data_IF_714456014829
#
_entry.id   IF_714456014829
#
_cell.length_a   1.000
_cell.length_b   1.000
_cell.length_c   1.000
_cell.angle_alpha   90.00
_cell.angle_beta   90.00
_cell.angle_gamma   90.00
#
_symmetry.space_group_name_H-M   'P 1'
#
loop_
_entity.id
_entity.type
_entity.pdbx_description
1 polymer ?
#
# COMPACT_ATOMS: atom_id res chain seq x y z
N UNK A 1 2.65 -5.88 12.55
CA UNK A 1 3.72 -6.57 12.66
C UNK A 1 4.78 -5.42 13.30
N UNK A 2 5.77 -5.93 14.28
CA UNK A 2 6.52 -5.13 15.33
C UNK A 2 7.66 -5.34 15.04
N UNK A 3 8.67 -3.91 15.18
CA UNK A 3 10.00 -4.51 14.47
C UNK A 3 10.83 -3.86 15.79
N UNK A 4 11.96 -4.73 16.38
CA UNK A 4 12.55 -4.95 18.00
C UNK A 4 13.49 -5.18 17.50
N UNK A 5 14.55 -5.02 18.44
CA UNK A 5 16.11 -4.73 18.15
C UNK A 5 16.50 -3.41 19.04
N UNK A 6 17.69 -2.99 19.39
CA UNK A 6 18.93 -2.61 19.79
C UNK A 6 18.94 -1.13 19.24
N UNK A 7 19.33 0.26 19.19
CA UNK A 7 19.37 1.15 19.02
C UNK A 7 20.36 0.86 17.58
N UNK A 8 20.28 1.82 17.03
CA UNK A 8 21.08 1.98 15.35
C UNK A 8 20.97 0.70 14.64
N UNK A 9 20.31 -0.61 14.85
CA UNK A 9 20.27 -1.74 14.73
C UNK A 9 19.67 -1.27 12.69
N UNK A 10 18.93 -0.27 12.69
CA UNK A 10 18.33 0.28 11.38
C UNK A 10 17.30 -0.32 11.23
N UNK A 11 16.31 -0.55 12.12
CA UNK A 11 14.84 -0.65 12.03
C UNK A 11 14.03 0.72 11.31
N UNK A 12 14.56 1.39 11.36
CA UNK A 12 13.67 2.89 10.69
C UNK A 12 14.40 3.29 9.38
N UNK A 13 15.78 3.17 9.22
CA UNK A 13 16.27 2.88 7.67
C UNK A 13 15.87 1.53 6.78
N UNK A 14 15.50 0.42 7.04
CA UNK A 14 14.63 -0.52 6.66
C UNK A 14 13.28 -0.19 6.51
N UNK A 15 12.14 0.10 7.10
CA UNK A 15 11.08 0.73 7.23
C UNK A 15 11.67 1.99 5.65
N UNK A 16 12.42 2.91 5.83
CA UNK A 16 12.59 3.62 5.34
C UNK A 16 12.90 3.11 3.83
N UNK A 17 13.57 2.57 3.62
CA UNK A 17 13.85 1.79 2.13
C UNK A 17 12.85 1.20 1.62
N UNK A 18 11.75 0.14 2.83
CA UNK A 18 11.01 -1.23 2.42
C UNK A 18 9.05 0.48 1.55
N UNK A 19 9.95 1.31 2.07
CA UNK A 19 8.69 2.46 1.50
C UNK A 19 9.36 3.39 0.61
N UNK A 20 10.62 2.20 -0.14
CA UNK A 20 11.47 3.29 -1.69
C UNK A 20 12.03 4.58 -1.61
N UNK A 21 12.33 4.86 -0.34
CA UNK A 21 12.87 6.04 0.20
C UNK A 21 14.20 6.17 -0.17
N UNK A 22 15.09 7.13 -0.39
CA UNK A 22 16.91 6.90 0.02
C UNK A 22 17.07 6.61 1.19
N UNK A 23 18.44 5.78 1.15
CA UNK A 23 18.76 5.62 2.76
C UNK A 23 19.46 7.02 2.97
N UNK A 24 19.33 7.11 4.15
CA UNK A 24 19.87 8.36 4.86
C UNK A 24 20.86 8.17 5.92
N UNK A 25 22.24 8.87 5.78
CA UNK A 25 23.47 8.64 7.06
C UNK A 25 23.16 9.14 8.49
N UNK A 26 22.57 9.74 8.49
CA UNK A 26 22.00 10.49 9.93
C UNK A 26 20.52 10.29 9.73
N UNK A 27 19.91 9.01 10.12
CA UNK A 27 18.68 8.97 11.19
C UNK A 27 18.52 9.43 12.42
N UNK A 28 17.92 10.47 12.24
CA UNK A 28 17.30 11.03 13.64
C UNK A 28 16.95 9.95 14.45
N UNK A 29 17.28 10.17 16.20
CA UNK A 29 16.66 9.16 17.12
C UNK A 29 15.26 8.85 17.11
N UNK A 30 14.35 8.20 16.43
CA UNK A 30 13.32 7.86 16.49
C UNK A 30 12.57 7.73 18.19
N UNK A 31 11.68 9.06 18.32
CA UNK A 31 11.08 9.46 19.44
C UNK A 31 10.15 8.55 19.94
N UNK A 32 9.34 7.29 20.57
CA UNK A 32 8.33 6.74 20.82
C UNK A 32 8.37 5.57 19.50
N UNK A 33 7.10 4.97 19.46
CA UNK A 33 6.37 4.24 18.83
C UNK A 33 5.67 4.32 18.04
N UNK A 34 6.00 4.78 16.60
CA UNK A 34 5.24 5.24 15.32
C UNK A 34 4.71 3.85 14.61
N UNK A 35 3.91 4.26 14.34
CA UNK A 35 2.80 3.33 13.63
C UNK A 35 2.73 3.51 12.27
N UNK A 36 3.19 2.55 11.29
CA UNK A 36 3.01 3.42 9.88
C UNK A 36 2.28 1.64 9.11
N UNK A 37 1.55 2.14 8.37
CA UNK A 37 0.52 0.95 7.13
C UNK A 37 1.37 1.36 5.80
N UNK A 38 1.84 0.06 5.66
CA UNK A 38 2.80 -0.56 4.33
C UNK A 38 1.35 -1.74 3.92
N UNK A 39 0.93 -1.11 2.94
CA UNK A 39 0.42 -2.18 1.38
C UNK A 39 1.04 -2.30 1.17
N UNK A 40 1.26 -3.98 0.20
CA UNK A 40 2.13 -4.83 -0.33
C UNK A 40 1.53 -5.47 -0.58
N UNK A 41 2.01 -6.16 -1.89
CA UNK A 41 1.31 -7.32 -2.17
C UNK A 41 2.27 -8.82 -2.25
N UNK A 42 2.30 -9.86 -1.82
CA UNK A 42 3.19 -10.73 -1.03
C UNK A 42 2.34 -11.72 -2.04
N UNK A 43 2.52 -12.32 -3.29
CA UNK A 43 2.14 -13.05 -4.34
C UNK A 43 1.05 -12.56 -5.02
N UNK A 44 -0.54 -13.10 -4.78
CA UNK A 44 -1.51 -12.42 -5.18
C UNK A 44 -2.15 -11.44 -3.39
N UNK A 45 -2.09 -11.10 -2.85
CA UNK A 45 -3.09 -10.67 -1.97
C UNK A 45 -2.41 -9.47 -1.22
N UNK A 46 -3.23 -8.42 -1.28
CA UNK A 46 -2.96 -7.34 -0.71
C UNK A 46 -2.84 -7.53 0.74
N UNK A 47 -1.57 -7.38 1.23
CA UNK A 47 -1.22 -7.04 2.60
C UNK A 47 -1.28 -5.74 3.22
N UNK A 48 -2.40 -5.45 4.48
CA UNK A 48 -1.83 -3.96 4.66
C UNK A 48 -1.37 -4.55 6.00
N UNK A 49 0.27 -4.37 6.28
CA UNK A 49 0.99 -4.25 7.05
C UNK A 49 1.17 -3.16 8.57
N UNK A 50 0.30 -3.28 9.71
CA UNK A 50 0.61 -2.39 10.37
C UNK A 50 1.98 -2.48 10.81
N UNK A 51 2.91 -1.46 10.63
CA UNK A 51 4.56 -1.83 11.35
C UNK A 51 4.39 -0.71 12.23
N UNK A 52 5.05 -0.75 13.35
CA UNK A 52 5.36 -0.67 14.54
C UNK A 52 6.98 -0.53 14.84
N UNK A 53 7.53 0.49 14.61
CA UNK A 53 8.85 1.02 14.51
C UNK A 53 9.20 1.81 16.23
N UNK A 54 9.32 0.50 16.71
CA UNK A 54 9.68 1.35 18.23
C UNK A 54 11.27 2.17 18.61
N UNK A 55 11.14 3.24 19.10
CA UNK A 55 12.76 3.71 19.56
C UNK A 55 13.89 3.18 19.67
N UNK A 56 15.26 3.44 19.34
CA UNK A 56 16.17 2.33 19.73
C UNK A 56 16.23 2.48 20.64
N UNK A 57 16.65 3.73 21.67
CA UNK A 57 16.46 4.11 23.02
C UNK A 57 15.65 3.74 23.89
N UNK A 58 15.06 2.07 24.31
CA UNK A 58 14.98 2.05 25.56
C UNK A 58 14.95 0.68 25.43
N UNK A 59 15.51 -0.19 26.95
CA UNK A 59 14.91 -1.31 27.30
C UNK A 59 13.58 -1.63 27.45
N UNK A 60 13.00 -2.06 26.48
CA UNK A 60 11.19 -2.95 26.57
C UNK A 60 10.71 -2.20 27.66
N UNK A 61 10.12 -1.11 27.65
CA UNK A 61 9.15 -0.75 28.59
C UNK A 61 7.87 0.55 28.05
N UNK A 62 8.36 0.56 26.97
CA UNK A 62 7.76 1.76 26.13
C UNK A 62 6.63 0.77 25.21
N UNK A 63 7.08 -0.52 24.62
CA UNK A 63 5.85 -1.21 24.36
C UNK A 63 4.81 -1.84 25.03
N UNK A 64 3.91 -1.55 24.63
CA UNK A 64 2.74 -1.73 26.42
C UNK A 64 2.28 -3.02 25.83
N UNK A 65 1.75 -4.08 27.04
CA UNK A 65 1.69 -5.38 26.76
C UNK A 65 0.60 -5.50 25.54
N UNK A 66 -0.69 -4.53 25.23
CA UNK A 66 -1.24 -4.78 24.37
C UNK A 66 -0.73 -4.80 23.00
N UNK A 67 0.21 -3.83 22.76
CA UNK A 67 0.52 -4.25 21.50
C UNK A 67 1.62 -5.38 21.43
N UNK A 68 1.89 -6.21 22.23
CA UNK A 68 3.04 -7.03 22.32
C UNK A 68 1.86 -8.63 21.81
N UNK A 69 0.67 -8.65 22.35
CA UNK A 69 -0.36 -9.57 22.33
C UNK A 69 -1.29 -9.13 21.32
N UNK A 70 -1.24 -8.23 20.51
CA UNK A 70 -2.35 -7.94 19.51
C UNK A 70 -0.88 -7.94 18.18
N UNK A 71 0.22 -8.35 18.49
CA UNK A 71 1.09 -8.55 17.32
C UNK A 71 1.50 -9.96 16.88
N UNK A 72 0.94 -10.22 15.21
CA UNK A 72 1.39 -11.66 15.07
C UNK A 72 2.62 -12.26 14.51
N UNK A 73 3.01 -11.16 14.10
CA UNK A 73 4.37 -11.27 13.97
C UNK A 73 5.74 -10.38 14.18
N UNK A 74 6.80 -10.62 14.63
CA UNK A 74 7.65 -9.87 14.66
C UNK A 74 9.10 -9.97 13.88
N UNK A 75 9.84 -8.71 13.77
CA UNK A 75 11.03 -8.55 13.36
C UNK A 75 12.15 -8.38 14.21
N UNK A 76 13.25 -9.42 14.54
CA UNK A 76 14.22 -8.78 15.37
C UNK A 76 15.09 -8.51 14.45
N UNK A 77 16.16 -6.93 14.77
CA UNK A 77 17.21 -6.29 13.98
C UNK A 77 18.15 -6.76 14.83
N UNK A 78 19.55 -7.55 14.17
CA UNK A 78 20.47 -6.96 14.99
C UNK A 78 21.71 -6.02 14.10
N UNK A 79 22.59 -5.81 14.48
CA UNK A 79 23.77 -5.08 13.37
C UNK A 79 25.25 -6.06 13.73
N UNK A 80 25.32 -6.18 12.17
CA UNK A 80 26.62 -7.21 12.25
C UNK A 80 27.73 -7.28 12.52
N UNK A 81 27.82 -5.51 12.74
CA UNK A 81 29.02 -4.77 12.98
C UNK A 81 29.29 -5.00 14.90
N UNK A 82 27.90 -5.47 15.33
CA UNK A 82 28.08 -5.19 17.03
C UNK A 82 27.32 -6.62 17.53
N UNK A 83 28.33 -7.59 18.32
CA UNK A 83 28.04 -8.72 18.83
C UNK A 83 26.89 -8.49 19.86
N UNK A 84 27.13 -7.19 20.54
CA UNK A 84 26.22 -7.37 21.47
C UNK A 84 24.65 -7.09 21.51
N UNK A 85 24.39 -6.17 20.14
CA UNK A 85 23.26 -6.47 19.11
C UNK A 85 22.60 -7.49 19.01
N UNK A 86 22.94 -8.68 18.64
CA UNK A 86 22.85 -10.13 19.01
C UNK A 86 22.53 -10.96 20.16
N UNK A 87 23.23 -10.64 20.66
CA UNK A 87 23.42 -11.54 21.87
C UNK A 87 21.84 -10.45 23.20
N UNK A 88 21.34 -9.35 22.42
CA UNK A 88 20.36 -8.76 23.52
C UNK A 88 19.00 -8.78 22.77
N UNK A 89 19.26 -9.58 21.37
CA UNK A 89 17.99 -10.55 20.61
C UNK A 89 17.41 -11.57 21.82
N UNK A 90 18.40 -12.28 22.58
CA UNK A 90 17.73 -13.00 23.50
C UNK A 90 16.54 -12.68 24.40
N UNK A 91 16.39 -11.04 25.12
CA UNK A 91 15.60 -10.69 26.15
C UNK A 91 14.51 -10.18 25.00
N UNK A 92 14.02 -9.65 23.97
CA UNK A 92 13.28 -9.46 23.06
C UNK A 92 12.60 -10.73 22.82
N UNK A 93 13.06 -12.14 22.41
CA UNK A 93 12.93 -13.51 22.32
C UNK A 93 11.58 -13.85 23.52
N UNK A 94 12.53 -13.82 24.82
CA UNK A 94 11.95 -13.57 26.11
C UNK A 94 10.24 -13.25 25.99
N UNK A 95 10.50 -11.94 25.71
CA UNK A 95 9.62 -10.76 26.09
C UNK A 95 8.45 -11.20 25.20
N UNK A 96 9.03 -11.82 23.78
CA UNK A 96 7.58 -12.17 23.00
C UNK A 96 7.05 -13.15 23.20
N UNK A 97 7.97 -14.14 24.03
CA UNK A 97 7.56 -15.57 24.54
C UNK A 97 6.70 -15.64 25.56
N UNK A 98 6.99 -14.23 26.67
CA UNK A 98 6.25 -13.89 27.86
C UNK A 98 5.15 -13.15 27.50
N UNK A 99 5.04 -12.35 26.26
CA UNK A 99 3.64 -11.09 26.29
C UNK A 99 2.96 -11.64 24.78
N UNK A 100 3.62 -11.75 23.60
CA UNK A 100 2.94 -12.20 22.68
C UNK A 100 2.16 -13.24 22.44
N UNK A 101 0.94 -13.53 21.59
CA UNK A 101 0.57 -14.83 21.46
C UNK A 101 1.46 -16.38 20.77
N UNK A 102 0.75 -17.36 21.33
CA UNK A 102 1.44 -18.46 20.91
C UNK A 102 1.48 -18.78 19.06
N UNK A 103 1.02 -18.56 18.58
CA UNK A 103 0.83 -19.19 17.22
C UNK A 103 1.72 -18.04 16.16
N UNK A 104 2.53 -16.80 16.95
CA UNK A 104 3.20 -15.93 16.06
C UNK A 104 4.16 -16.39 15.17
N UNK A 105 4.60 -15.46 14.06
CA UNK A 105 5.95 -16.09 13.71
C UNK A 105 6.92 -14.49 13.68
N UNK A 106 8.18 -15.38 13.97
CA UNK A 106 9.29 -14.44 14.17
C UNK A 106 10.20 -14.71 13.17
N UNK A 107 10.82 -13.64 12.91
CA UNK A 107 12.07 -13.13 11.91
C UNK A 107 13.15 -12.58 11.87
N UNK A 108 14.91 -12.72 12.23
CA UNK A 108 15.54 -12.56 12.81
C UNK A 108 16.65 -11.46 11.27
N UNK A 109 16.74 -10.05 11.59
CA UNK A 109 17.36 -9.52 10.17
C UNK A 109 18.93 -9.24 10.88
N UNK A 110 20.03 -9.66 10.12
CA UNK A 110 21.65 -9.30 10.49
C UNK A 110 21.09 -7.99 9.16
N UNK A 111 21.41 -6.44 9.61
CA UNK A 111 21.32 -5.51 8.91
C UNK A 111 23.24 -5.29 8.91
N UNK A 112 23.13 -4.10 8.08
CA UNK A 112 24.16 -3.57 7.54
C UNK A 112 25.76 -4.71 6.68
N UNK A 113 25.16 -5.25 6.22
CA UNK A 113 26.00 -6.26 5.68
C UNK A 113 27.05 -5.59 4.39
N UNK A 114 26.45 -4.32 4.33
CA UNK A 114 27.63 -3.38 3.53
C UNK A 114 29.33 -3.18 4.56
N UNK A 115 29.16 -3.60 5.81
CA UNK A 115 30.42 -3.66 6.21
C UNK A 115 31.18 -4.85 6.72
N UNK A 116 32.40 -4.80 7.11
CA UNK A 116 32.94 -5.64 8.24
C UNK A 116 32.31 -6.57 9.01
N UNK A 117 31.47 -7.87 9.29
CA UNK A 117 30.92 -8.97 9.70
C UNK A 117 31.70 -8.93 10.89
N UNK A 118 31.53 -8.45 12.57
CA UNK A 118 32.04 -9.23 13.62
C UNK A 118 31.45 -10.32 13.80
N UNK A 119 29.63 -10.21 13.24
CA UNK A 119 28.75 -11.46 14.31
C UNK A 119 28.68 -12.09 12.30
N UNK A 120 29.26 -13.39 12.10
CA UNK A 120 28.87 -13.86 10.89
C UNK A 120 27.37 -14.24 10.70
N UNK A 121 27.12 -14.59 9.45
CA UNK A 121 25.85 -15.09 8.62
C UNK A 121 25.50 -16.79 9.55
N UNK A 122 26.33 -17.07 10.30
CA UNK A 122 26.52 -18.63 10.69
C UNK A 122 26.01 -18.38 11.82
N UNK A 123 26.43 -17.55 12.38
CA UNK A 123 26.62 -16.89 14.31
C UNK A 123 24.91 -16.34 14.34
N UNK A 124 24.27 -15.74 13.11
CA UNK A 124 22.81 -15.55 13.08
C UNK A 124 22.22 -16.72 12.76
N UNK A 125 22.29 -17.58 11.92
CA UNK A 125 21.96 -18.55 11.26
C UNK A 125 21.73 -20.03 12.10
N UNK A 126 22.55 -20.32 12.99
CA UNK A 126 22.74 -21.13 14.51
C UNK A 126 21.81 -20.25 15.01
N UNK A 127 21.78 -18.90 15.71
CA UNK A 127 20.95 -18.05 17.01
C UNK A 127 19.15 -18.51 16.01
N UNK A 128 19.02 -18.49 15.06
CA UNK A 128 17.85 -18.29 14.74
C UNK A 128 17.23 -19.83 14.42
N UNK A 129 18.42 -21.13 14.16
CA UNK A 129 18.13 -22.03 14.52
C UNK A 129 17.70 -22.48 15.60
N UNK A 130 18.46 -22.64 16.40
CA UNK A 130 17.75 -22.82 18.00
C UNK A 130 16.63 -22.01 18.24
N UNK A 131 15.87 -21.16 17.71
CA UNK A 131 14.99 -20.69 18.30
C UNK A 131 13.83 -20.86 16.92
N UNK A 132 13.48 -21.74 16.38
CA UNK A 132 13.24 -22.35 15.15
C UNK A 132 12.39 -20.88 14.47
N UNK A 133 13.02 -19.66 13.53
CA UNK A 133 12.96 -18.97 13.02
C UNK A 133 14.15 -18.68 12.07
N UNK A 134 13.43 -17.88 11.28
CA UNK A 134 13.79 -17.91 9.44
C UNK A 134 14.58 -16.58 10.11
N UNK A 135 16.08 -16.34 9.37
CA UNK A 135 16.76 -14.98 9.21
C UNK A 135 17.08 -14.52 7.86
N UNK A 136 17.61 -13.67 7.83
CA UNK A 136 17.96 -12.53 6.39
C UNK A 136 19.20 -11.87 6.68
N UNK A 137 19.95 -11.89 5.92
CA UNK A 137 20.80 -10.70 5.88
C UNK A 137 21.00 -9.62 4.55
N UNK A 138 20.91 -8.17 5.19
CA UNK A 138 20.70 -7.08 4.58
C UNK A 138 21.22 -6.63 4.66
N UNK A 139 21.95 -5.39 3.91
CA UNK A 139 21.83 -3.96 3.80
C UNK A 139 20.81 -2.91 3.32
N UNK A 140 20.51 -2.63 4.14
CA UNK A 140 19.61 -0.93 4.36
C UNK A 140 20.22 0.30 3.33
N UNK A 141 21.41 -0.17 3.39
CA UNK A 141 22.42 1.29 2.61
C UNK A 141 22.56 0.59 0.89
N UNK A 142 22.96 -0.53 0.73
CA UNK A 142 23.38 -1.04 -0.68
C UNK A 142 22.39 -1.89 -1.35
N UNK A 143 21.36 -2.48 -0.41
CA UNK A 143 20.45 -3.66 -1.28
C UNK A 143 19.33 -2.79 -1.42
N UNK A 144 18.84 -2.64 -2.81
CA UNK A 144 17.94 -2.36 -3.48
C UNK A 144 16.26 -2.68 -3.00
N UNK A 145 15.26 -2.33 -3.61
CA UNK A 145 14.07 -2.49 -2.66
C UNK A 145 13.39 -3.49 -2.56
N UNK A 146 13.60 -4.52 -3.74
CA UNK A 146 13.15 -5.83 -3.68
C UNK A 146 13.68 -6.97 -2.50
N UNK A 147 15.33 -7.30 -2.37
CA UNK A 147 16.05 -7.91 -1.51
C UNK A 147 15.45 -7.57 -0.17
N UNK A 148 15.63 -6.45 -0.02
CA UNK A 148 15.13 -5.29 1.69
C UNK A 148 13.39 -5.81 1.31
N UNK A 149 12.88 -6.45 0.60
CA UNK A 149 11.16 -6.67 0.50
C UNK A 149 10.79 -8.26 1.01
N UNK A 150 12.08 -9.35 0.87
CA UNK A 150 12.01 -9.91 0.66
C UNK A 150 11.82 -10.88 2.15
N UNK A 151 12.22 -10.25 3.33
CA UNK A 151 12.20 -10.52 4.44
C UNK A 151 10.37 -10.26 5.16
N UNK A 152 10.03 -9.30 4.46
CA UNK A 152 8.67 -8.78 4.69
C UNK A 152 7.50 -9.84 4.09
N UNK A 153 8.02 -10.37 2.63
CA UNK A 153 7.17 -11.44 2.02
C UNK A 153 7.19 -12.44 2.74
N UNK A 154 8.36 -13.09 2.80
CA UNK A 154 8.60 -14.47 4.01
C UNK A 154 7.37 -14.79 5.25
N UNK A 155 7.98 -13.74 6.06
CA UNK A 155 7.62 -13.51 7.74
C UNK A 155 5.84 -13.34 6.94
N UNK A 156 4.87 -13.03 5.98
CA UNK A 156 3.83 -13.39 5.80
C UNK A 156 3.27 -14.55 5.01
N UNK A 157 4.15 -14.95 4.21
CA UNK A 157 4.03 -16.61 3.77
C UNK A 157 3.86 -17.40 5.02
N UNK A 158 4.54 -17.37 5.85
CA UNK A 158 4.38 -18.29 7.06
C UNK A 158 3.55 -17.91 8.25
N UNK A 159 3.07 -16.79 8.42
CA UNK A 159 1.91 -16.55 9.01
C UNK A 159 0.76 -17.24 8.24
N UNK A 160 0.37 -17.39 6.96
CA UNK A 160 -0.46 -17.55 6.24
C UNK A 160 -0.75 -19.05 6.19
N UNK A 161 0.38 -19.62 5.93
CA UNK A 161 0.71 -21.29 6.23
C UNK A 161 0.32 -21.61 7.97
N UNK A 162 0.48 -21.03 8.96
CA UNK A 162 -0.14 -21.30 10.69
C UNK A 162 -1.57 -20.81 10.08
N UNK A 163 -2.14 -19.87 9.23
CA UNK A 163 -3.29 -19.83 10.26
C UNK A 163 -4.78 -19.75 9.07
N UNK A 164 -4.10 -20.24 8.12
CA UNK A 164 -5.06 -20.53 7.02
C UNK A 164 -5.39 -21.99 6.96
N UNK A 165 -5.14 -22.78 7.77
CA UNK A 165 -5.54 -24.32 7.93
C UNK A 165 -7.25 -24.42 8.26
N UNK A 166 -8.48 -25.50 7.63
CA UNK A 166 -9.11 -25.35 7.04
C UNK A 166 -10.24 -24.92 8.18
N UNK A 167 -10.72 -23.85 7.92
CA UNK A 167 -11.65 -23.63 9.22
C UNK A 167 -13.29 -24.88 8.45
N UNK A 168 -13.13 -25.69 9.54
CA UNK A 168 -14.14 -27.01 9.29
C UNK A 168 -15.17 -26.31 8.61
N UNK A 169 -15.62 -27.06 7.48
CA UNK A 169 -17.05 -27.00 6.86
C UNK A 169 -18.15 -26.73 7.36
N UNK A 170 -18.52 -25.60 8.52
CA UNK A 170 -20.10 -25.63 8.51
C UNK A 170 -21.14 -24.76 7.35
N UNK A 171 -21.75 -25.74 6.60
CA UNK A 171 -22.67 -25.48 5.97
C UNK A 171 -23.68 -24.62 6.63
N UNK A 172 -23.88 -23.57 6.62
CA UNK A 172 -24.79 -22.41 6.83
C UNK A 172 -25.07 -21.54 4.87
N UNK A 173 -26.12 -22.45 5.04
CA UNK A 173 -26.39 -22.08 3.55
C UNK A 173 -27.19 -20.27 3.51
N UNK A 174 -26.73 -19.29 3.14
CA UNK A 174 -27.14 -18.11 2.94
C UNK A 174 -26.75 -17.27 2.12
N UNK A 175 -27.74 -16.21 1.72
CA UNK A 175 -27.51 -16.00 -0.07
C UNK A 175 -26.67 -14.81 -0.56
N UNK A 176 -26.42 -15.19 -2.02
CA UNK A 176 -25.96 -14.59 -2.80
C UNK A 176 -25.60 -12.67 -2.78
N UNK A 177 -24.95 -12.18 -1.78
CA UNK A 177 -25.38 -10.99 -1.92
C UNK A 177 -23.73 -10.65 -1.20
N UNK A 178 -22.74 -10.38 -1.89
CA UNK A 178 -21.47 -9.79 -1.21
C UNK A 178 -20.47 -8.97 -2.11
N UNK A 179 -20.45 -8.84 -3.10
CA UNK A 179 -19.10 -8.86 -4.57
C UNK A 179 -19.32 -7.31 -4.37
N UNK A 180 -20.32 -6.47 -3.97
CA UNK A 180 -20.33 -4.57 -4.39
C UNK A 180 -19.70 -4.34 -3.43
N UNK A 181 -19.26 -4.13 -2.58
CA UNK A 181 -19.20 -3.24 -1.31
C UNK A 181 -17.59 -3.11 -1.58
N UNK A 182 -16.88 -3.74 -2.79
CA UNK A 182 -15.40 -3.95 -2.41
C UNK A 182 -14.31 -3.02 -3.86
N UNK A 183 -15.03 -2.96 -4.65
CA UNK A 183 -14.80 -2.27 -5.83
C UNK A 183 -14.03 -0.75 -5.41
N UNK A 184 -13.20 0.00 -6.11
CA UNK A 184 -13.33 1.11 -6.07
C UNK A 184 -13.74 1.63 -8.09
N UNK A 185 -14.40 3.17 -7.33
CA UNK A 185 -15.30 3.52 -8.22
C UNK A 185 -15.69 5.06 -8.18
N UNK A 186 -16.10 5.75 -9.41
CA UNK A 186 -17.06 7.19 -9.27
C UNK A 186 -18.64 6.79 -9.93
N UNK A 187 -19.10 8.11 -9.43
CA UNK A 187 -20.41 7.56 -10.41
C UNK A 187 -20.52 8.31 -11.34
N UNK A 188 -21.19 8.00 -12.33
CA UNK A 188 -21.23 8.63 -13.92
C UNK A 188 -21.26 9.36 -13.90
N UNK A 189 -21.83 10.80 -13.22
CA UNK A 189 -22.03 12.31 -12.99
C UNK A 189 -20.05 13.03 -12.56
N UNK A 190 -19.59 12.39 -12.08
CA UNK A 190 -18.41 13.21 -11.47
C UNK A 190 -17.76 13.52 -12.81
N UNK A 191 -16.97 14.30 -12.85
CA UNK A 191 -16.31 15.26 -13.94
C UNK A 191 -14.97 14.60 -14.15
N UNK A 192 -14.44 14.38 -15.05
CA UNK A 192 -12.86 14.49 -15.65
C UNK A 192 -12.08 15.61 -16.14
N UNK A 193 -11.29 16.09 -16.64
CA UNK A 193 -10.74 16.89 -17.53
C UNK A 193 -9.82 16.17 -18.22
N UNK A 194 -9.94 16.98 -19.89
CA UNK A 194 -9.62 16.21 -20.43
C UNK A 194 -8.04 16.67 -21.47
N UNK A 195 -7.34 16.47 -22.29
CA UNK A 195 -6.01 17.32 -22.53
C UNK A 195 -6.38 18.41 -23.18
N UNK A 196 -7.35 18.37 -24.24
CA UNK A 196 -8.30 19.52 -24.79
C UNK A 196 -8.60 20.98 -24.12
N UNK A 197 -8.51 20.60 -22.68
CA UNK A 197 -8.99 21.62 -21.81
C UNK A 197 -10.53 21.75 -21.44
N UNK A 198 -12.02 20.47 -22.41
CA UNK A 198 -13.01 20.30 -21.92
C UNK A 198 -13.14 19.46 -20.20
N UNK A 199 -13.88 19.46 -19.78
CA UNK A 199 -14.63 18.64 -18.95
C UNK A 199 -15.57 17.67 -19.28
N UNK A 200 -15.57 16.40 -18.90
CA UNK A 200 -17.10 15.85 -19.48
C UNK A 200 -16.94 14.68 -18.26
N UNK A 201 -18.30 14.02 -18.41
CA UNK A 201 -18.62 13.03 -17.69
C UNK A 201 -17.65 11.77 -17.53
N UNK A 202 -17.70 10.91 -16.30
CA UNK A 202 -16.58 10.16 -16.05
C UNK A 202 -17.87 9.05 -16.97
N UNK A 203 -19.28 8.98 -17.55
CA UNK A 203 -19.54 7.91 -18.09
C UNK A 203 -19.69 8.27 -19.41
N UNK A 204 -19.53 9.52 -20.02
CA UNK A 204 -19.03 9.71 -21.23
C UNK A 204 -17.32 9.83 -21.70
N UNK A 205 -16.83 9.09 -21.19
CA UNK A 205 -15.04 8.94 -21.16
C UNK A 205 -15.44 7.68 -21.83
N UNK A 206 -13.97 8.04 -23.10
CA UNK A 206 -13.93 6.63 -23.57
C UNK A 206 -12.23 6.26 -23.80
N UNK A 207 -12.00 4.84 -24.15
CA UNK A 207 -10.75 4.06 -24.02
C UNK A 207 -9.76 5.07 -25.08
N UNK A 208 -8.78 5.50 -24.80
CA UNK A 208 -7.81 6.50 -25.20
C UNK A 208 -8.11 8.18 -25.16
N UNK A 209 -9.17 8.44 -24.34
CA UNK A 209 -9.58 9.51 -23.89
C UNK A 209 -7.97 9.96 -23.01
N UNK A 210 -7.44 10.91 -23.05
CA UNK A 210 -6.60 11.57 -22.02
C UNK A 210 -7.09 12.37 -21.01
N UNK A 211 -6.57 11.93 -19.62
CA UNK A 211 -7.53 12.29 -18.36
C UNK A 211 -6.29 13.24 -17.79
N UNK A 212 -6.73 14.72 -16.93
CA UNK A 212 -5.91 15.09 -16.59
C UNK A 212 -5.34 13.67 -15.38
N UNK A 213 -4.15 13.91 -14.95
CA UNK A 213 -3.76 12.66 -13.96
C UNK A 213 -2.35 13.74 -13.00
N UNK A 214 -1.30 12.99 -12.44
CA UNK A 214 -0.87 13.79 -11.69
C UNK A 214 0.70 12.83 -11.28
N UNK A 215 1.56 12.62 -11.75
CA UNK A 215 3.17 12.19 -11.55
C UNK A 215 3.56 11.96 -10.30
N UNK A 216 3.62 10.96 -9.69
CA UNK A 216 3.83 10.85 -8.02
C UNK A 216 5.25 11.50 -8.07
N UNK A 217 5.97 10.70 -9.20
CA UNK A 217 7.93 10.52 -9.07
C UNK A 217 7.81 12.05 -9.47
N UNK A 218 7.46 12.80 -10.85
CA UNK A 218 8.29 13.67 -11.23
C UNK A 218 7.22 15.28 -10.21
N UNK A 219 6.15 15.09 -9.45
CA UNK A 219 5.31 15.86 -8.48
C UNK A 219 4.71 16.90 -9.34
N UNK A 220 4.42 16.16 -10.82
CA UNK A 220 3.72 17.62 -11.54
C UNK A 220 2.72 16.79 -12.42
N UNK A 221 1.73 17.41 -12.70
CA UNK A 221 0.43 17.04 -13.77
C UNK A 221 0.48 17.17 -14.97
N UNK A 222 -0.05 15.88 -15.63
CA UNK A 222 0.61 15.57 -16.66
C UNK A 222 -1.27 14.86 -16.85
N UNK A 223 -1.29 14.74 -18.68
CA UNK A 223 -2.30 13.85 -19.18
C UNK A 223 -1.53 12.34 -19.51
N UNK A 224 -2.46 11.45 -19.04
CA UNK A 224 -2.90 9.90 -19.06
C UNK A 224 -3.89 8.97 -19.88
N UNK A 225 -3.37 8.79 -20.89
CA UNK A 225 -4.42 7.60 -21.39
C UNK A 225 -5.14 7.14 -20.66
N UNK A 226 -6.78 6.71 -20.33
CA UNK A 226 -7.36 5.49 -20.48
C UNK A 226 -7.31 4.57 -20.89
N UNK A 227 -7.04 3.17 -20.78
CA UNK A 227 -6.50 2.44 -21.57
C UNK A 227 -7.30 0.84 -21.42
N UNK A 228 -8.18 1.30 -20.12
CA UNK A 228 -8.84 0.05 -19.50
C UNK A 228 -9.74 0.52 -18.85
N UNK A 229 -10.90 0.04 -18.40
CA UNK A 229 -11.65 0.32 -17.63
C UNK A 229 -12.04 -0.99 -16.35
N UNK A 230 -11.42 -1.04 -15.10
CA UNK A 230 -11.69 -2.22 -14.21
C UNK A 230 -13.39 -2.29 -13.91
N UNK A 231 -13.87 -1.16 -14.06
CA UNK A 231 -15.50 -1.32 -13.77
C UNK A 231 -15.82 -0.04 -14.82
N UNK A 232 -17.27 -0.63 -15.29
CA UNK A 232 -17.76 0.16 -16.39
C UNK A 232 -19.67 0.01 -16.08
N UNK A 233 -20.34 0.43 -15.37
CA UNK A 233 -21.90 0.40 -15.97
C UNK A 233 -22.59 1.73 -15.67
N UNK A 234 -23.40 2.08 -16.58
CA UNK A 234 -24.23 3.02 -16.01
C UNK A 234 -25.76 2.95 -15.41
N UNK A 235 -26.21 1.81 -15.25
CA UNK A 235 -27.47 1.33 -15.17
C UNK A 235 -27.81 1.26 -13.32
N UNK A 236 -26.75 1.06 -12.73
CA UNK A 236 -26.67 0.63 -11.23
C UNK A 236 -26.92 2.21 -10.34
N UNK A 237 -27.48 1.74 -9.21
CA UNK A 237 -27.85 2.59 -8.29
C UNK A 237 -26.42 1.99 -7.24
N UNK A 238 -25.55 2.99 -6.52
CA UNK A 238 -24.43 2.16 -5.48
C UNK A 238 -24.28 3.58 -4.68
N UNK A 239 -23.73 2.77 -3.15
CA UNK A 239 -23.48 3.90 -2.21
C UNK A 239 -22.04 4.81 -2.23
N UNK A 240 -21.95 5.64 -2.32
CA UNK A 240 -20.49 6.56 -2.46
C UNK A 240 -20.71 7.31 -1.45
N UNK A 241 -19.30 7.74 -0.75
CA UNK A 241 -18.73 8.60 0.26
C UNK A 241 -18.27 10.17 -0.58
N UNK A 242 -19.20 11.08 0.07
CA UNK A 242 -19.28 11.94 -0.60
C UNK A 242 -18.20 13.25 0.07
N UNK A 243 -17.17 13.48 0.19
CA UNK A 243 -16.02 14.59 0.59
C UNK A 243 -16.72 15.36 0.37
N UNK A 244 -17.14 16.64 1.16
CA UNK A 244 -17.19 18.07 1.26
C UNK A 244 -15.75 18.63 1.55
N UNK A 245 -15.42 19.75 1.03
CA UNK A 245 -13.67 20.31 1.01
C UNK A 245 -13.72 22.00 0.98
N UNK A 246 -13.06 22.40 1.47
CA UNK A 246 -12.54 23.93 1.28
C UNK A 246 -11.02 24.21 0.79
N UNK A 247 -11.08 25.18 -0.34
CA UNK A 247 -9.64 25.71 -0.08
C UNK A 247 -9.97 27.05 0.54
N UNK A 248 -9.12 27.98 0.09
CA UNK A 248 -9.38 29.28 0.49
C UNK A 248 -9.91 30.07 -0.11
N UNK A 249 -10.17 30.08 -1.32
CA UNK A 249 -10.96 30.53 -2.51
C UNK A 249 -12.19 29.90 -2.97
N UNK A 250 -12.48 28.51 -2.57
CA UNK A 250 -13.74 28.15 -2.86
C UNK A 250 -14.24 26.24 -2.24
N UNK A 251 -15.61 26.40 -2.13
CA UNK A 251 -15.86 25.26 -1.58
C UNK A 251 -16.48 24.00 -2.57
N UNK A 252 -16.05 22.59 -2.61
CA UNK A 252 -16.24 21.66 -3.49
C UNK A 252 -16.91 20.56 -2.96
N UNK A 253 -17.02 19.22 -3.45
CA UNK A 253 -17.71 18.26 -3.10
C UNK A 253 -17.48 17.06 -4.58
N UNK A 254 -16.75 16.05 -4.02
CA UNK A 254 -16.57 14.84 -4.65
C UNK A 254 -16.87 13.45 -4.32
N UNK A 255 -17.33 12.35 -5.11
CA UNK A 255 -18.09 10.93 -4.40
C UNK A 255 -16.91 10.13 -4.98
N UNK A 256 -16.45 8.68 -4.09
CA UNK A 256 -15.92 7.69 -4.32
C UNK A 256 -16.11 7.01 -3.60
N UNK A 257 -16.34 5.66 -3.85
CA UNK A 257 -16.95 4.32 -3.55
C UNK A 257 -16.14 4.07 -1.93
N UNK A 258 -16.78 3.23 -0.99
CA UNK A 258 -15.89 3.23 0.34
C UNK A 258 -14.49 2.34 0.48
N UNK A 259 -14.25 2.17 -0.44
CA UNK A 259 -12.70 1.63 -0.61
C UNK A 259 -11.43 2.50 -1.64
N UNK A 260 -12.22 3.54 -2.58
CA UNK A 260 -11.41 3.99 -3.05
C UNK A 260 -10.36 4.68 -2.85
N UNK A 261 -9.41 5.04 -3.10
CA UNK A 261 -8.06 5.70 -2.32
C UNK A 261 -8.06 7.16 -2.64
N UNK A 262 -8.18 7.81 -1.68
CA UNK A 262 -7.82 9.05 -1.86
C UNK A 262 -6.29 9.13 -1.30
N UNK A 263 -5.53 10.65 -1.99
CA UNK A 263 -4.56 10.65 -1.14
C UNK A 263 -4.49 11.99 -0.66
N UNK A 264 -4.04 11.74 0.77
CA UNK A 264 -4.13 13.09 1.94
C UNK A 264 -2.78 13.45 2.74
N UNK A 265 -2.40 14.82 2.79
CA UNK A 265 -1.47 15.05 3.48
C UNK A 265 -1.46 14.86 5.11
N UNK A 266 -0.69 15.46 5.68
CA UNK A 266 -0.50 15.20 7.54
C UNK A 266 0.17 16.67 7.75
N UNK A 267 -0.43 17.22 8.91
CA UNK A 267 -0.33 18.39 9.31
C UNK A 267 0.60 18.90 9.94
N UNK A 268 1.37 17.38 10.15
CA UNK A 268 2.78 17.19 11.23
C UNK A 268 3.88 16.98 10.01
N UNK A 269 3.82 16.52 8.72
CA UNK A 269 4.56 16.45 7.64
C UNK A 269 4.36 17.02 6.42
N UNK A 270 3.96 18.16 5.89
CA UNK A 270 2.96 18.63 4.87
C UNK A 270 3.84 18.26 3.86
N UNK A 271 4.87 17.09 3.65
CA UNK A 271 5.42 16.83 2.75
C UNK A 271 5.13 15.68 2.09
N UNK A 272 4.89 14.79 3.40
CA UNK A 272 4.44 13.57 2.98
C UNK A 272 3.03 13.14 2.46
N UNK A 273 3.31 12.59 1.16
CA UNK A 273 1.45 12.04 0.79
C UNK A 273 1.05 10.45 1.14
N UNK A 274 0.43 10.58 1.96
CA UNK A 274 -0.32 9.15 2.15
C UNK A 274 -1.36 9.07 1.36
N UNK A 275 -2.11 7.67 1.70
CA UNK A 275 -3.22 7.41 0.20
C UNK A 275 -4.09 6.39 1.52
N UNK A 276 -5.21 6.69 1.48
CA UNK A 276 -6.53 5.54 2.41
C UNK A 276 -7.66 5.73 1.27
N UNK A 277 -8.34 4.70 2.27
CA UNK A 277 -9.76 4.33 1.60
C UNK A 277 -10.59 5.56 2.22
N UNK A 278 -11.37 5.83 1.11
CA UNK A 278 -12.31 6.83 0.96
C UNK A 278 -13.42 7.14 2.42
N UNK A 279 -13.81 5.59 2.74
CA UNK A 279 -14.49 5.87 3.95
C UNK A 279 -13.55 5.74 5.19
N UNK A 280 -12.48 6.23 5.21
CA UNK A 280 -11.38 6.70 6.40
C UNK A 280 -11.21 8.07 5.93
N UNK A 281 -11.62 8.44 5.52
CA UNK A 281 -11.75 10.47 5.32
C UNK A 281 -12.55 10.92 6.33
N UNK A 282 -11.47 11.88 7.34
CA UNK A 282 -12.16 12.60 8.12
C UNK A 282 -12.13 14.09 7.98
N UNK A 283 -12.83 14.58 9.12
CA UNK A 283 -13.37 16.60 8.61
C UNK A 283 -11.54 16.90 9.34
N UNK A 284 -10.79 17.54 8.53
CA UNK A 284 -9.41 18.15 8.61
C UNK A 284 -8.74 17.95 8.10
N UNK A 285 -8.84 16.37 7.62
CA UNK A 285 -8.16 15.89 6.39
C UNK A 285 -7.68 16.86 5.62
N UNK A 286 -6.34 16.93 4.87
CA UNK A 286 -6.05 17.58 3.75
C UNK A 286 -5.80 16.86 2.11
N UNK A 287 -6.34 16.96 1.24
CA UNK A 287 -6.31 16.46 0.44
C UNK A 287 -5.73 17.22 -0.83
N UNK A 288 -5.43 16.18 -1.90
CA UNK A 288 -4.83 17.48 -2.99
C UNK A 288 -5.59 17.34 -4.01
N UNK A 289 -5.54 19.06 -4.55
CA UNK A 289 -6.67 19.31 -5.48
C UNK A 289 -5.71 19.99 -6.65
N UNK A 290 -6.11 19.95 -7.95
CA UNK A 290 -5.65 19.98 -8.92
C UNK A 290 -7.10 20.26 -10.38
N UNK A 291 -6.98 21.81 -11.15
CA UNK A 291 -8.05 22.01 -11.69
C UNK A 291 -7.20 21.84 -13.35
N UNK A 292 -6.47 20.97 -13.29
CA UNK A 292 -5.42 21.28 -14.96
C UNK A 292 -4.63 22.45 -14.67
N UNK A 293 -4.30 23.48 -13.83
CA UNK A 293 -3.63 24.47 -13.86
C UNK A 293 -2.51 23.94 -12.31
N UNK A 294 -3.32 24.40 -11.39
CA UNK A 294 -2.61 24.80 -10.17
C UNK A 294 -2.43 24.13 -9.29
N UNK A 295 -1.75 23.33 -8.48
CA UNK A 295 -1.81 22.01 -7.41
C UNK A 295 -2.60 23.28 -5.78
N UNK A 296 -3.45 22.73 -5.25
CA UNK A 296 -4.25 23.39 -4.32
C UNK A 296 -4.29 22.53 -3.44
N UNK A 297 -4.22 22.53 -1.88
CA UNK A 297 -4.95 21.91 -0.79
C UNK A 297 -5.80 22.33 -0.24
N UNK A 298 -6.71 20.90 -0.17
CA UNK A 298 -8.12 21.80 0.39
C UNK A 298 -8.06 20.51 1.64
N UNK A 299 -9.03 21.04 2.88
CA UNK A 299 -9.33 20.46 3.71
C UNK A 299 -10.83 20.19 3.77
N UNK A 300 -11.21 18.78 4.20
CA UNK A 300 -12.07 17.84 3.84
C UNK A 300 -12.55 18.59 5.18
N UNK A 301 -14.38 19.28 5.05
CA UNK A 301 -14.94 19.86 6.17
C UNK A 301 -16.17 18.89 6.40
N UNK A 302 -16.50 17.80 5.90
CA UNK A 302 -17.80 17.06 6.44
C UNK A 302 -17.64 15.57 5.24
N UNK A 303 -17.74 14.52 5.88
CA UNK A 303 -17.80 13.55 5.07
C UNK A 303 -19.07 12.34 5.10
N UNK A 304 -20.01 12.41 4.63
CA UNK A 304 -21.11 12.03 3.78
C UNK A 304 -21.31 10.28 3.60
N UNK A 305 -22.49 9.81 3.32
CA UNK A 305 -23.19 8.60 2.39
C UNK A 305 -23.89 9.30 1.54
N UNK A 306 -23.93 8.88 0.07
CA UNK A 306 -24.89 9.34 -0.49
C UNK A 306 -25.16 8.61 -1.92
N UNK A 307 -26.19 7.98 -2.14
CA UNK A 307 -26.45 6.96 -3.46
C UNK A 307 -26.44 7.66 -4.67
N UNK A 308 -25.58 6.77 -5.53
CA UNK A 308 -25.54 7.86 -7.00
C UNK A 308 -25.45 6.92 -7.82
N UNK A 309 -26.16 7.11 -9.67
CA UNK A 309 -26.20 6.27 -10.32
C UNK A 309 -24.78 6.16 -11.26
N UNK A 310 -24.64 4.92 -11.79
CA UNK A 310 -23.55 4.23 -12.60
C UNK A 310 -22.38 4.19 -11.39
N UNK A 311 -21.10 2.97 -11.75
CA UNK A 311 -20.06 2.75 -10.96
C UNK A 311 -19.26 2.84 -12.27
N UNK A 312 -18.04 3.41 -11.75
CA UNK A 312 -16.69 3.94 -13.60
C UNK A 312 -15.76 3.83 -12.41
N UNK A 313 -14.99 2.59 -12.97
CA UNK A 313 -13.31 2.60 -12.74
C UNK A 313 -12.83 2.69 -13.74
N UNK A 314 -11.91 3.73 -14.71
CA UNK A 314 -11.13 4.29 -15.57
C UNK A 314 -9.79 4.13 -15.15
N UNK A 315 -8.75 3.32 -15.78
CA UNK A 315 -7.15 3.02 -15.49
C UNK A 315 -6.67 3.63 -16.32
N UNK A 316 -5.67 4.59 -15.81
CA UNK A 316 -4.71 5.35 -16.66
C UNK A 316 -3.18 4.82 -16.43
N UNK A 317 -2.72 5.11 -17.83
CA UNK A 317 -1.15 4.83 -17.79
C UNK A 317 -0.17 4.99 -16.59
N UNK A 318 -0.69 6.48 -16.06
CA UNK A 318 0.24 6.58 -14.61
C UNK A 318 -0.60 5.81 -13.78
N UNK A 319 -1.62 5.73 -13.73
CA UNK A 319 -2.53 5.07 -12.10
C UNK A 319 -2.83 5.79 -11.10
N UNK A 320 -3.17 7.37 -11.48
CA UNK A 320 -3.68 8.40 -10.79
C UNK A 320 -4.44 8.77 -11.82
N UNK A 321 -5.64 9.73 -11.63
CA UNK A 321 -6.51 10.22 -11.67
C UNK A 321 -6.87 11.74 -11.05
N UNK A 322 -7.42 12.55 -12.04
CA UNK A 322 -8.05 13.96 -11.08
C UNK A 322 -9.66 13.51 -11.37
N UNK A 323 -10.38 13.23 -10.28
CA UNK A 323 -12.18 13.40 -10.48
C UNK A 323 -12.78 14.14 -9.74
N UNK A 324 -13.69 15.14 -10.40
CA UNK A 324 -14.24 16.48 -9.45
C UNK A 324 -12.87 16.89 -8.87
N UNK A 325 -12.02 17.19 -9.66
CA UNK A 325 -10.21 18.13 -8.77
C UNK A 325 -9.71 17.36 -8.34
N UNK A 326 -10.40 16.46 -7.79
CA UNK A 326 -9.52 15.82 -6.58
C UNK A 326 -8.54 14.33 -6.96
N UNK A 327 -7.31 14.45 -6.61
CA UNK A 327 -6.54 13.40 -6.86
C UNK A 327 -6.86 12.11 -6.29
N UNK A 328 -7.17 10.97 -7.52
CA UNK A 328 -7.64 9.69 -6.69
C UNK A 328 -6.62 8.77 -7.16
N UNK A 329 -6.60 7.48 -6.79
CA UNK A 329 -5.89 6.20 -7.39
C UNK A 329 -7.22 5.04 -8.33
N UNK A 330 -6.35 5.32 -9.82
CA UNK A 330 -7.10 4.54 -10.45
C UNK A 330 -7.24 2.73 -9.70
N UNK A 331 -6.22 2.37 -8.88
CA UNK A 331 -5.99 0.96 -8.60
C UNK A 331 -6.98 0.72 -7.19
N UNK A 332 -7.49 -0.12 -7.44
CA UNK A 332 -8.42 -0.79 -5.96
C UNK A 332 -6.78 -1.43 -5.30
N UNK A 333 -7.05 -1.67 -4.00
CA UNK A 333 -6.35 -2.34 -3.27
C UNK A 333 -4.35 -2.54 -3.30
N UNK A 334 -4.28 -1.99 -5.13
CA UNK A 334 -2.64 -1.70 -5.41
C UNK A 334 -2.07 -0.56 -5.11
N UNK A 335 -0.75 -0.25 -4.24
CA UNK A 335 -0.19 0.97 -4.47
C UNK A 335 0.04 1.24 -5.76
N UNK A 336 -0.39 2.58 -6.18
CA UNK A 336 0.39 3.20 -7.21
C UNK A 336 1.36 2.39 -8.34
N UNK A 337 2.41 2.18 -7.33
CA UNK A 337 3.05 2.09 -8.21
C UNK A 337 4.14 0.34 -8.55
N UNK A 338 2.99 -0.41 -8.10
CA UNK A 338 2.88 -1.83 -8.30
C UNK A 338 2.08 -1.91 -9.05
N UNK A 339 1.18 -1.38 -9.64
CA UNK A 339 0.35 -1.23 -10.90
C UNK A 339 0.75 -0.54 -12.11
N UNK A 340 1.40 0.47 -11.71
CA UNK A 340 2.71 0.51 -12.58
C UNK A 340 3.41 -0.91 -12.53
N UNK A 341 4.92 -1.08 -13.08
CA UNK A 341 5.36 -2.62 -13.28
C UNK A 341 4.54 -3.72 -13.60
N UNK A 342 3.19 -3.83 -12.72
CA UNK A 342 2.12 -5.24 -13.26
C UNK A 342 1.42 -4.40 -14.80
N UNK A 343 0.75 -3.36 -14.99
CA UNK A 343 0.75 -3.28 -16.29
C UNK A 343 1.81 -2.56 -17.35
N UNK A 344 2.99 -2.82 -17.19
CA UNK A 344 4.39 -2.43 -18.17
C UNK A 344 3.88 -3.31 -19.02
N UNK A 345 3.70 -4.49 -19.40
CA UNK A 345 3.56 -5.25 -20.60
C UNK A 345 2.52 -4.86 -21.65
N UNK A 346 1.47 -4.35 -21.02
CA UNK A 346 0.15 -3.85 -21.42
C UNK A 346 0.46 -2.58 -22.14
N UNK A 347 1.06 -1.71 -21.64
CA UNK A 347 1.50 -0.61 -21.97
C UNK A 347 3.01 -0.59 -22.91
N UNK A 348 3.44 -1.82 -23.24
CA UNK A 348 4.23 -1.52 -24.00
C UNK A 348 3.80 -2.29 -25.48
N UNK A 349 2.89 -3.22 -24.54
CA UNK A 349 2.07 -3.73 -26.26
C UNK A 349 1.67 -2.64 -27.00
N UNK A 350 0.82 -1.59 -26.51
CA UNK A 350 0.46 -1.10 -27.58
C UNK A 350 1.16 0.03 -28.19
N UNK A 351 2.28 -0.26 -29.08
CA UNK A 351 3.30 0.67 -30.03
C UNK A 351 2.11 -0.10 -31.54
N UNK A 352 2.42 0.56 -32.61
CA UNK A 352 1.80 0.89 -33.81
C UNK A 352 1.22 -0.27 -34.72
N UNK A 353 1.71 -1.63 -34.27
CA UNK A 353 1.73 -2.93 -35.59
C UNK A 353 0.71 -3.35 -34.33
N UNK A 354 -0.36 -3.34 -33.74
CA UNK A 354 -1.25 -4.18 -33.23
C UNK A 354 -2.62 -3.98 -33.65
N UNK A 355 -2.69 -3.10 -34.32
CA UNK A 355 -4.56 -2.23 -34.64
C UNK A 355 -4.80 -3.20 -35.23
N UNK A 356 -4.91 -4.47 -35.98
CA UNK A 356 -5.44 -4.99 -36.75
C UNK A 356 -6.15 -6.07 -36.31
N UNK A 357 -6.52 -6.70 -34.87
CA UNK A 357 -6.04 -7.88 -34.17
C UNK A 357 -7.36 -7.94 -33.21
N UNK A 358 -7.20 -6.91 -32.78
CA UNK A 358 -7.78 -6.10 -31.60
C UNK A 358 -10.01 -6.33 -31.24
N UNK A 359 -10.48 -6.40 -32.68
CA UNK A 359 -11.75 -6.36 -32.60
C UNK A 359 -12.56 -7.62 -32.48
N UNK A 360 -11.92 -8.57 -32.02
CA UNK A 360 -12.14 -9.77 -32.23
C UNK A 360 -12.65 -10.82 -31.15
N UNK A 361 -11.61 -10.32 -29.98
CA UNK A 361 -11.74 -11.21 -28.71
C UNK A 361 -12.11 -10.86 -27.17
N UNK A 362 -12.73 -10.52 -27.01
CA UNK A 362 -13.61 -10.16 -25.39
C UNK A 362 -13.51 -11.18 -24.76
N UNK A 363 -13.63 -12.06 -24.94
CA UNK A 363 -13.59 -13.59 -23.89
C UNK A 363 -12.12 -13.98 -23.61
N UNK A 364 -11.63 -13.87 -24.38
CA UNK A 364 -9.71 -14.28 -24.11
C UNK A 364 -9.19 -14.21 -22.84
N UNK A 365 -8.89 -12.59 -22.81
CA UNK A 365 -8.52 -11.82 -21.92
C UNK A 365 -9.15 -11.72 -20.50
N UNK A 366 -10.63 -12.15 -20.00
CA UNK A 366 -10.97 -12.58 -18.95
C UNK A 366 -10.43 -14.07 -18.35
N UNK A 367 -10.47 -15.19 -19.44
CA UNK A 367 -10.19 -16.52 -19.18
C UNK A 367 -8.42 -16.43 -19.02
N UNK A 368 -7.78 -15.79 -19.79
CA UNK A 368 -6.35 -15.66 -19.26
C UNK A 368 -6.09 -14.64 -18.04
N UNK A 369 -6.67 -13.64 -17.48
CA UNK A 369 -6.80 -13.02 -16.13
C UNK A 369 -6.96 -13.76 -15.31
N UNK A 370 -7.97 -14.69 -15.38
CA UNK A 370 -8.51 -15.35 -14.60
C UNK A 370 -8.04 -16.75 -14.73
N UNK A 371 -7.01 -17.01 -15.52
CA UNK A 371 -5.86 -18.24 -15.47
C UNK A 371 -4.61 -17.64 -14.72
N UNK A 372 -4.71 -16.45 -15.04
CA UNK A 372 -3.29 -15.95 -14.08
C UNK A 372 -3.47 -15.50 -12.80
N UNK A 373 -4.64 -15.06 -12.20
CA UNK A 373 -5.34 -15.33 -11.61
C UNK A 373 -5.50 -16.73 -10.36
N UNK A 374 -5.40 -17.91 -11.73
CA UNK A 374 -5.16 -19.30 -10.46
C UNK A 374 -3.65 -19.79 -10.67
N UNK A 375 -2.93 -19.08 -10.96
CA UNK A 375 -1.43 -19.46 -11.40
C UNK A 375 -0.29 -18.46 -10.47
N UNK A 376 -0.80 -16.89 -10.75
CA UNK A 376 -0.18 -16.01 -9.37
C UNK A 376 -1.01 -15.31 -8.52
N UNK A 377 -2.22 -16.28 -8.41
CA UNK A 377 -3.08 -15.67 -7.48
C UNK A 377 -3.97 -16.71 -7.14
#
# INVERSE_FOLDING_TARGET
MLFLGDSATGKTSFLQRIRGQAFTVNTEVTLGVDWFFLSKYIGSKAVHLQISDSAGQDKVRTVTRAQMHETMCFMLFCDVTNPDSLASLNSFFEEIENKGPENRVVVVIGNKADQPAIVTEEQIKDFSSMRNCEYFIVSCKNDDGAKLFEPVRRIVEVYEDKYTLPRRASIVSKPVLKEKEEAACFPGDSLVLLENGSRIAISSLEIGDKVCSFNLLQEEVQYSEVYTYGHRNQSILAPFIKIQYQTESLKGSSYLSPQHLIFTLTKLHPFLLNSKPAKHAQKGDIIIKNNGKDIQLATITSVSRETKKGIFNPITTLGTILVDDILASCYCSVPHDVAHLLFSPLRSLHSEQSKAHFARVEGIYWDLIEQLSKIYF
#
